data_IF_996770844297
#
_entry.id   IF_996770844297
#
_cell.length_a   1.000
_cell.length_b   1.000
_cell.length_c   1.000
_cell.angle_alpha   90.00
_cell.angle_beta   90.00
_cell.angle_gamma   90.00
#
_symmetry.space_group_name_H-M   'P 1'
#
loop_
_entity.id
_entity.type
_entity.pdbx_description
1 polymer ?
#
# COMPACT_ATOMS: atom_id res chain seq x y z
N UNK A 1 -47.70 -68.48 33.04
CA UNK A 1 -46.74 -67.50 33.56
C UNK A 1 -46.15 -66.56 32.73
N UNK A 2 -46.02 -65.69 31.95
CA UNK A 2 -45.05 -64.93 31.38
C UNK A 2 -44.02 -63.87 31.78
N UNK A 3 -42.90 -63.91 31.83
CA UNK A 3 -41.86 -62.95 32.90
C UNK A 3 -42.06 -61.68 31.96
N UNK A 4 -41.82 -60.67 33.64
CA UNK A 4 -42.05 -59.29 33.55
C UNK A 4 -40.65 -58.94 33.52
N UNK A 5 -39.66 -59.14 32.29
CA UNK A 5 -38.46 -58.55 32.01
C UNK A 5 -38.43 -57.88 30.79
N UNK A 6 -38.92 -57.11 30.22
CA UNK A 6 -38.96 -56.20 28.61
C UNK A 6 -39.22 -54.90 28.36
N UNK A 7 -39.08 -53.73 29.59
CA UNK A 7 -39.31 -52.27 29.30
C UNK A 7 -38.43 -51.13 29.60
N UNK A 8 -37.12 -51.52 30.66
CA UNK A 8 -36.17 -50.36 30.78
C UNK A 8 -34.85 -50.23 30.24
N UNK A 9 -34.88 -50.76 28.87
CA UNK A 9 -33.47 -50.59 28.63
C UNK A 9 -33.25 -49.44 27.13
N UNK A 10 -34.78 -48.88 26.75
CA UNK A 10 -34.64 -47.92 25.53
C UNK A 10 -35.14 -46.52 26.05
N UNK A 11 -34.87 -46.21 26.75
CA UNK A 11 -35.51 -44.66 26.87
C UNK A 11 -33.76 -43.59 27.28
N UNK A 12 -32.62 -44.57 27.13
CA UNK A 12 -31.76 -43.91 27.92
C UNK A 12 -30.80 -43.33 26.73
N UNK A 13 -30.49 -44.33 25.82
CA UNK A 13 -30.26 -43.93 24.44
C UNK A 13 -30.60 -42.54 23.38
N UNK A 14 -31.95 -42.65 23.57
CA UNK A 14 -32.72 -41.62 22.79
C UNK A 14 -32.38 -40.36 24.14
N UNK A 15 -32.83 -40.09 24.76
CA UNK A 15 -32.30 -39.17 25.85
C UNK A 15 -31.19 -38.55 25.95
N UNK A 16 -29.91 -39.49 25.86
CA UNK A 16 -28.59 -38.73 25.60
C UNK A 16 -28.09 -38.25 24.36
N UNK A 17 -28.62 -38.28 23.48
CA UNK A 17 -28.92 -38.32 21.97
C UNK A 17 -29.54 -36.74 21.81
N UNK A 18 -30.24 -36.77 22.28
CA UNK A 18 -31.23 -35.44 22.67
C UNK A 18 -30.23 -34.36 23.90
N UNK A 19 -29.95 -34.53 24.44
CA UNK A 19 -29.15 -34.05 25.63
C UNK A 19 -28.09 -33.62 24.75
N UNK A 20 -27.22 -34.33 24.41
CA UNK A 20 -26.10 -34.17 23.76
C UNK A 20 -26.47 -33.00 22.22
N UNK A 21 -27.52 -33.54 21.58
CA UNK A 21 -27.60 -32.11 20.36
C UNK A 21 -28.47 -31.34 20.63
N UNK A 22 -28.81 -30.78 22.07
CA UNK A 22 -29.61 -29.93 22.09
C UNK A 22 -28.72 -29.06 22.90
N UNK A 23 -27.56 -29.68 23.33
CA UNK A 23 -26.06 -29.05 24.61
C UNK A 23 -25.42 -28.29 23.01
N UNK A 24 -25.48 -29.24 22.44
CA UNK A 24 -24.71 -28.75 21.02
C UNK A 24 -25.63 -27.50 20.50
N UNK A 25 -26.55 -27.80 20.19
CA UNK A 25 -27.29 -26.59 19.79
C UNK A 25 -27.31 -25.44 20.64
N UNK A 26 -27.28 -25.39 21.82
CA UNK A 26 -27.35 -23.78 23.20
C UNK A 26 -25.57 -23.86 22.67
N UNK A 27 -25.06 -24.94 22.49
CA UNK A 27 -23.51 -24.05 22.58
C UNK A 27 -23.04 -23.20 21.24
N UNK A 28 -23.75 -23.84 19.93
CA UNK A 28 -23.64 -22.97 18.48
C UNK A 28 -24.81 -21.70 18.96
N UNK A 29 -25.67 -21.50 19.60
CA UNK A 29 -26.71 -20.63 20.16
C UNK A 29 -26.07 -19.49 20.54
N UNK A 30 -25.77 -19.78 21.80
CA UNK A 30 -24.77 -19.43 22.72
C UNK A 30 -23.57 -18.28 22.21
N UNK A 31 -22.72 -19.54 21.11
CA UNK A 31 -21.66 -19.15 20.41
C UNK A 31 -22.25 -18.11 19.29
N UNK A 32 -23.06 -17.87 18.65
CA UNK A 32 -23.90 -16.98 17.37
C UNK A 32 -24.41 -15.58 18.20
N UNK A 33 -24.78 -15.78 19.39
CA UNK A 33 -25.15 -14.69 20.06
C UNK A 33 -23.75 -14.03 20.61
N UNK A 34 -23.16 -14.52 21.25
CA UNK A 34 -21.43 -13.54 21.41
C UNK A 34 -21.08 -13.44 20.24
N UNK A 35 -20.71 -13.98 18.94
CA UNK A 35 -20.19 -13.26 17.66
C UNK A 35 -21.20 -12.09 17.57
N UNK A 36 -22.55 -12.06 17.33
CA UNK A 36 -23.26 -11.15 17.14
C UNK A 36 -23.29 -9.88 17.89
N UNK A 37 -23.16 -9.97 19.06
CA UNK A 37 -22.99 -8.48 19.92
C UNK A 37 -21.62 -8.29 20.21
N UNK A 38 -20.73 -9.42 19.73
CA UNK A 38 -19.07 -8.75 19.06
C UNK A 38 -19.31 -7.85 17.85
N UNK A 39 -20.21 -8.38 16.89
CA UNK A 39 -20.30 -7.62 15.66
C UNK A 39 -20.83 -6.13 15.88
N UNK A 40 -22.12 -5.65 16.60
CA UNK A 40 -22.83 -4.57 17.49
C UNK A 40 -21.51 -3.91 17.87
N UNK A 41 -21.26 -4.46 18.60
CA UNK A 41 -19.71 -3.49 19.57
C UNK A 41 -18.92 -2.69 18.48
N UNK A 42 -18.80 -3.57 17.51
CA UNK A 42 -17.73 -3.07 16.45
C UNK A 42 -18.32 -2.06 15.05
N UNK A 43 -19.73 -2.23 15.07
CA UNK A 43 -20.78 -1.42 14.32
C UNK A 43 -20.68 0.18 15.04
N UNK A 44 -20.74 -0.16 16.75
CA UNK A 44 -20.76 1.09 17.11
C UNK A 44 -19.46 2.17 16.95
N UNK A 45 -17.96 1.00 16.83
CA UNK A 45 -17.17 1.95 16.46
C UNK A 45 -17.33 2.37 14.84
N UNK A 46 -17.61 2.45 14.27
CA UNK A 46 -17.94 2.63 12.56
C UNK A 46 -18.10 4.41 12.56
N UNK A 47 -18.68 5.61 13.47
CA UNK A 47 -18.63 6.48 13.11
C UNK A 47 -17.52 7.14 14.24
N UNK A 48 -16.90 6.15 15.14
CA UNK A 48 -16.02 7.04 16.05
C UNK A 48 -14.57 6.93 15.21
N UNK A 49 -14.67 5.37 14.42
CA UNK A 49 -13.25 5.23 13.78
C UNK A 49 -13.03 6.40 12.31
N UNK A 50 -14.24 6.42 11.73
CA UNK A 50 -14.29 7.57 10.56
C UNK A 50 -14.63 8.87 11.26
N UNK A 51 -14.68 9.47 12.19
CA UNK A 51 -14.32 10.77 12.77
C UNK A 51 -12.94 10.84 13.40
N UNK A 52 -12.42 9.97 13.98
CA UNK A 52 -10.73 9.75 13.67
C UNK A 52 -9.86 9.99 12.79
N UNK A 53 -10.41 9.52 11.65
CA UNK A 53 -9.60 9.76 10.31
C UNK A 53 -10.02 11.01 10.02
N UNK A 54 -11.38 11.66 9.75
CA UNK A 54 -11.81 13.34 9.02
C UNK A 54 -10.95 14.31 9.98
N UNK A 55 -10.82 14.09 11.60
CA UNK A 55 -10.40 14.87 12.40
C UNK A 55 -8.79 15.15 11.26
N UNK A 56 -8.09 14.51 10.74
CA UNK A 56 -6.92 14.70 10.88
C UNK A 56 -6.61 14.74 9.24
N UNK A 57 -7.62 14.94 8.68
CA UNK A 57 -7.57 15.27 6.93
C UNK A 57 -6.79 16.70 6.83
N UNK A 58 -6.66 17.56 7.79
CA UNK A 58 -5.79 18.76 7.34
C UNK A 58 -4.87 19.16 8.27
N UNK A 59 -4.64 17.97 8.91
CA UNK A 59 -2.83 17.98 9.20
C UNK A 59 -2.23 18.25 8.16
N UNK A 60 -0.77 19.12 8.05
CA UNK A 60 0.02 18.85 7.39
C UNK A 60 1.24 18.00 7.36
N UNK A 61 2.22 17.67 6.14
CA UNK A 61 2.78 16.42 5.73
C UNK A 61 3.62 17.09 5.18
N UNK A 62 4.92 16.50 4.85
CA UNK A 62 6.16 16.99 3.81
C UNK A 62 5.16 15.48 2.58
N UNK A 63 5.08 14.16 3.01
CA UNK A 63 4.23 13.60 2.33
C UNK A 63 3.08 13.31 2.40
N UNK A 64 2.06 13.26 1.56
CA UNK A 64 0.87 12.45 1.40
C UNK A 64 0.58 11.33 1.43
N UNK A 65 -0.17 10.82 2.29
CA UNK A 65 -0.32 9.36 2.02
C UNK A 65 -2.25 9.10 2.32
N UNK A 66 -2.75 8.39 1.04
CA UNK A 66 -4.22 8.69 0.09
C UNK A 66 -4.62 7.02 0.60
N UNK A 67 -5.66 6.81 1.47
CA UNK A 67 -5.21 5.03 1.83
C UNK A 67 -7.41 5.06 0.96
N UNK A 68 -7.81 4.22 0.36
CA UNK A 68 -8.93 3.91 0.33
C UNK A 68 -9.29 2.44 0.41
N UNK A 69 -9.82 2.23 0.68
CA UNK A 69 -10.96 0.79 0.77
C UNK A 69 -12.68 0.85 1.86
N UNK A 70 -12.13 -0.47 2.36
CA UNK A 70 -13.48 -0.54 3.28
C UNK A 70 -13.42 -0.36 4.46
N UNK A 71 -13.97 -0.83 5.54
CA UNK A 71 -13.91 -0.94 7.39
C UNK A 71 -12.88 -1.89 7.66
N UNK A 72 -11.58 -2.16 6.91
CA UNK A 72 -10.53 -3.13 7.23
C UNK A 72 -9.22 -1.87 7.08
N UNK A 73 -9.62 -0.54 5.97
CA UNK A 73 -9.09 0.90 5.79
C UNK A 73 -9.19 1.57 7.43
N UNK A 74 -10.41 2.00 7.32
CA UNK A 74 -10.97 2.44 8.82
C UNK A 74 -10.50 1.92 10.15
N UNK A 75 -10.11 0.28 10.25
CA UNK A 75 -9.62 -0.19 11.13
C UNK A 75 -10.51 -0.90 11.98
N UNK A 76 -11.88 -1.10 11.38
CA UNK A 76 -12.59 -1.77 12.37
C UNK A 76 -12.24 -2.74 12.75
N UNK A 77 -12.13 -3.29 14.21
CA UNK A 77 -11.42 -4.60 14.67
C UNK A 77 -10.32 -4.65 15.67
N UNK A 78 -9.64 -3.62 15.11
CA UNK A 78 -8.85 -2.71 16.14
C UNK A 78 -8.59 -2.39 17.44
N UNK A 79 -7.65 -1.92 18.39
CA UNK A 79 -8.23 -1.62 19.59
C UNK A 79 -7.88 0.23 19.36
N UNK A 80 -8.05 0.51 17.90
CA UNK A 80 -7.37 2.08 17.60
C UNK A 80 -7.49 2.43 16.17
N UNK A 81 -8.21 3.22 15.42
CA UNK A 81 -7.47 3.54 14.11
C UNK A 81 -5.85 3.48 14.09
N UNK A 82 -5.18 3.86 14.74
CA UNK A 82 -3.66 3.93 14.83
C UNK A 82 -3.03 2.54 14.67
N UNK A 83 -3.67 1.36 15.10
CA UNK A 83 -3.06 -0.14 15.08
C UNK A 83 -3.86 -0.71 13.75
N UNK A 84 -4.87 -0.15 12.96
CA UNK A 84 -5.28 -0.43 11.69
C UNK A 84 -4.15 -0.60 10.47
N UNK A 85 -4.12 -1.19 9.49
CA UNK A 85 -3.15 -1.30 8.68
C UNK A 85 -2.65 -0.22 8.28
N UNK A 86 -4.07 0.71 7.75
CA UNK A 86 -3.09 2.13 7.70
C UNK A 86 -2.70 2.95 8.54
N UNK A 87 -3.07 2.85 9.85
CA UNK A 87 -2.11 3.48 11.04
C UNK A 87 -0.88 2.93 11.17
N UNK A 88 -1.01 1.55 11.08
CA UNK A 88 0.79 0.86 11.48
C UNK A 88 1.57 1.58 10.07
N UNK A 89 1.32 0.68 8.93
CA UNK A 89 1.65 1.48 7.60
C UNK A 89 2.16 3.21 7.70
N UNK A 90 1.50 4.24 8.11
CA UNK A 90 1.40 5.59 8.58
C UNK A 90 2.72 5.55 9.16
N UNK A 91 2.88 4.73 10.33
CA UNK A 91 3.78 4.52 11.76
C UNK A 91 5.08 4.53 10.75
N UNK A 92 4.87 3.26 9.59
CA UNK A 92 6.30 2.65 9.07
C UNK A 92 7.09 3.98 8.32
N UNK A 93 6.10 4.52 7.58
CA UNK A 93 6.22 5.33 6.41
C UNK A 93 6.95 6.57 7.10
N UNK A 94 6.92 7.04 8.40
CA UNK A 94 7.09 8.13 9.54
C UNK A 94 8.67 7.17 9.49
N UNK A 95 8.61 6.40 10.21
CA UNK A 95 9.56 5.88 10.62
C UNK A 95 10.99 5.55 9.52
N UNK A 96 10.58 4.82 8.23
CA UNK A 96 11.24 4.95 6.77
C UNK A 96 12.17 6.22 6.47
N UNK A 97 11.24 7.17 6.09
CA UNK A 97 10.96 8.48 5.59
C UNK A 97 11.51 9.53 6.43
N UNK A 98 12.15 9.46 7.81
CA UNK A 98 12.05 10.55 8.63
C UNK A 98 11.68 11.81 8.47
N UNK A 99 10.52 11.90 7.94
CA UNK A 99 9.62 13.38 7.76
C UNK A 99 8.64 12.80 8.12
N UNK A 100 7.65 14.17 7.96
CA UNK A 100 6.46 14.66 8.77
C UNK A 100 5.38 13.56 7.09
N UNK A 101 3.79 13.28 8.06
CA UNK A 101 3.41 12.54 6.78
C UNK A 101 1.77 13.61 7.37
N UNK A 102 1.19 13.36 6.02
CA UNK A 102 -0.26 13.78 6.58
C UNK A 102 -0.94 12.71 5.63
N UNK A 103 -2.23 11.94 6.64
CA UNK A 103 -2.67 10.92 5.80
C UNK A 103 -4.15 11.27 5.74
N UNK A 104 -4.52 10.96 4.59
CA UNK A 104 -5.90 11.29 4.19
C UNK A 104 -6.28 9.61 3.84
N UNK A 105 -7.38 9.35 4.85
CA UNK A 105 -7.96 7.73 4.86
C UNK A 105 -9.80 8.16 4.29
N UNK A 106 -9.41 7.41 2.89
CA UNK A 106 -11.10 7.99 2.10
C UNK A 106 -12.01 6.97 2.30
N UNK A 107 -11.75 6.09 2.80
CA UNK A 107 -12.41 4.37 3.12
C UNK A 107 -14.11 4.44 3.51
N UNK A 108 -14.56 3.60 3.47
CA UNK A 108 -15.79 3.61 3.82
C UNK A 108 -16.34 2.31 3.98
N UNK A 109 -16.86 2.17 5.54
CA UNK A 109 -16.96 0.84 6.17
C UNK A 109 -18.27 0.21 5.06
N UNK A 110 -18.27 -0.88 4.67
CA UNK A 110 -18.86 -1.93 3.80
C UNK A 110 -18.96 -1.23 2.41
N UNK A 111 -18.03 -0.99 1.72
CA UNK A 111 -17.97 -0.16 0.82
C UNK A 111 -17.87 -1.60 -0.08
N UNK A 112 -18.03 -1.57 -1.12
CA UNK A 112 -17.84 -2.65 -2.20
C UNK A 112 -17.30 -1.74 -3.57
N UNK A 113 -16.72 -2.37 -4.11
CA UNK A 113 -15.97 -1.83 -5.77
C UNK A 113 -16.77 -0.67 -6.36
N UNK A 114 -18.09 -1.09 -6.10
CA UNK A 114 -18.99 0.11 -6.53
C UNK A 114 -19.14 1.05 -5.78
N UNK A 115 -19.26 1.39 -4.78
CA UNK A 115 -19.43 2.41 -3.34
C UNK A 115 -18.17 3.00 -3.56
N UNK A 116 -16.98 2.26 -4.17
CA UNK A 116 -15.83 3.09 -3.23
C UNK A 116 -15.25 3.93 -4.63
N UNK A 117 -16.11 3.11 -6.10
CA UNK A 117 -16.22 4.05 -7.44
C UNK A 117 -16.70 5.48 -7.15
N UNK A 118 -17.88 5.13 -6.99
CA UNK A 118 -19.36 6.09 -6.72
C UNK A 118 -18.59 7.16 -5.39
N UNK A 119 -18.44 6.95 -4.23
CA UNK A 119 -18.26 7.19 -3.31
C UNK A 119 -16.56 8.23 -2.58
N UNK A 120 -15.59 7.28 -3.12
CA UNK A 120 -14.03 7.66 -2.75
C UNK A 120 -13.42 8.09 -3.49
N UNK A 121 -13.57 8.00 -5.11
CA UNK A 121 -12.74 7.84 -6.15
C UNK A 121 -13.05 9.73 -7.01
N UNK A 122 -14.06 9.99 -6.60
CA UNK A 122 -14.64 11.50 -6.78
C UNK A 122 -13.92 12.43 -5.91
N UNK A 123 -13.61 11.61 -4.43
CA UNK A 123 -12.81 12.65 -3.63
C UNK A 123 -11.43 12.52 -3.92
N UNK A 124 -10.57 11.28 -4.06
CA UNK A 124 -9.61 10.99 -4.32
C UNK A 124 -8.92 11.68 -5.36
N UNK A 125 -9.56 12.27 -6.18
CA UNK A 125 -9.06 12.59 -7.56
C UNK A 125 -8.91 14.05 -7.06
N UNK A 126 -9.32 14.70 -6.11
CA UNK A 126 -8.67 16.07 -5.34
C UNK A 126 -7.27 15.96 -4.95
N UNK A 127 -6.91 14.91 -4.93
CA UNK A 127 -5.23 14.57 -4.51
C UNK A 127 -4.43 14.43 -5.02
N UNK A 128 -3.16 14.90 -4.99
CA UNK A 128 -1.82 14.14 -5.66
C UNK A 128 -1.00 13.34 -4.48
N UNK A 129 -1.35 12.05 -4.42
CA UNK A 129 -0.62 11.53 -3.18
C UNK A 129 0.76 11.09 -3.32
N UNK A 130 1.73 11.50 -2.40
CA UNK A 130 3.13 10.79 -2.84
C UNK A 130 3.11 9.00 -2.69
N UNK A 131 1.98 8.47 -1.56
CA UNK A 131 1.46 6.86 -1.59
C UNK A 131 0.37 6.89 -1.46
N UNK A 132 -0.10 5.93 -2.20
CA UNK A 132 -1.45 5.18 -2.18
C UNK A 132 -1.49 3.61 -1.99
N UNK A 133 -2.58 3.28 -0.87
CA UNK A 133 -2.98 2.39 -0.77
C UNK A 133 -4.29 1.94 -1.08
N UNK A 134 -4.61 0.91 -1.75
CA UNK A 134 -6.25 0.42 -1.91
C UNK A 134 -6.48 -0.77 -1.81
N UNK A 135 -7.43 -1.16 -0.64
CA UNK A 135 -7.87 -2.13 -0.56
C UNK A 135 -9.46 -2.56 0.16
N UNK A 136 -9.84 -3.18 -1.38
CA UNK A 136 -11.26 -3.20 -1.70
C UNK A 136 -11.98 -4.52 -2.13
N UNK A 137 -13.25 -4.74 -1.82
CA UNK A 137 -13.61 -6.02 -2.82
C UNK A 137 -14.19 -7.02 -2.03
N UNK A 138 -13.67 -7.10 -0.65
CA UNK A 138 -14.28 -8.13 0.54
C UNK A 138 -15.60 -8.13 0.43
N UNK A 139 -16.18 -6.88 0.69
CA UNK A 139 -17.99 -7.10 0.52
C UNK A 139 -18.80 -7.53 -0.61
N UNK A 140 -17.57 -7.50 -1.51
CA UNK A 140 -17.89 -7.81 -3.29
C UNK A 140 -18.92 -9.57 -2.92
N UNK A 141 -17.49 -10.14 -1.95
CA UNK A 141 -17.64 -11.66 -2.22
C UNK A 141 -19.03 -12.03 -1.63
N UNK A 142 -20.07 -11.22 -0.61
CA UNK A 142 -21.05 -11.74 -0.23
C UNK A 142 -21.96 -12.12 -1.52
N UNK A 143 -21.77 -11.09 -2.65
CA UNK A 143 -23.05 -10.72 -3.69
C UNK A 143 -22.20 -10.86 -5.19
N UNK A 144 -21.25 -11.93 -5.03
CA UNK A 144 -19.97 -11.67 -5.95
C UNK A 144 -20.76 -11.44 -7.54
N UNK A 145 -19.91 -10.59 -8.42
CA UNK A 145 -20.19 -11.14 -9.98
C UNK A 145 -19.07 -10.56 -10.31
N UNK A 146 -18.49 -11.31 -11.36
CA UNK A 146 -16.91 -11.22 -11.79
C UNK A 146 -16.89 -9.93 -12.72
N UNK A 147 -18.34 -9.72 -13.24
CA UNK A 147 -17.75 -8.45 -14.75
C UNK A 147 -18.43 -7.51 -14.10
N UNK A 148 -19.15 -6.94 -13.01
CA UNK A 148 -19.62 -6.11 -12.27
C UNK A 148 -18.14 -5.37 -11.55
N UNK A 149 -17.65 -6.56 -10.31
CA UNK A 149 -16.28 -6.37 -10.03
C UNK A 149 -14.67 -6.07 -11.04
N UNK A 150 -15.05 -6.84 -12.06
CA UNK A 150 -13.90 -6.07 -12.87
C UNK A 150 -13.96 -4.33 -13.26
N UNK A 151 -15.57 -4.15 -14.45
CA UNK A 151 -15.64 -3.16 -14.48
C UNK A 151 -15.39 -2.30 -13.54
N UNK A 152 -15.54 -2.38 -12.08
CA UNK A 152 -15.62 -1.51 -11.01
C UNK A 152 -13.78 -0.96 -11.05
N UNK A 153 -13.24 -2.18 -10.90
CA UNK A 153 -11.84 -2.46 -10.67
C UNK A 153 -11.04 -1.42 -11.63
N UNK A 154 -11.54 -1.83 -12.97
CA UNK A 154 -10.56 -0.95 -14.28
C UNK A 154 -11.20 0.31 -13.94
N UNK A 155 -11.91 1.47 -13.68
CA UNK A 155 -12.34 2.32 -13.51
C UNK A 155 -11.55 3.23 -12.19
N UNK A 156 -11.07 1.94 -11.15
CA UNK A 156 -10.60 2.78 -9.89
C UNK A 156 -9.43 2.97 -10.19
N UNK A 157 -8.35 1.86 -11.08
CA UNK A 157 -7.35 1.35 -10.98
C UNK A 157 -6.58 2.65 -11.86
N UNK A 158 -7.84 2.71 -12.97
CA UNK A 158 -7.02 3.55 -14.03
C UNK A 158 -6.96 5.41 -13.82
N UNK A 159 -7.91 5.75 -12.61
CA UNK A 159 -7.61 7.08 -12.14
C UNK A 159 -6.86 6.77 -10.66
N UNK A 160 -5.94 5.81 -10.68
CA UNK A 160 -5.01 5.64 -9.69
C UNK A 160 -3.21 6.24 -10.24
N UNK A 161 -2.34 6.86 -9.66
CA UNK A 161 -1.48 7.30 -10.24
C UNK A 161 -0.70 5.88 -9.93
N UNK A 162 0.36 5.75 -11.30
CA UNK A 162 1.10 4.86 -11.08
C UNK A 162 1.57 3.74 -10.21
N UNK A 163 1.72 4.47 -9.06
CA UNK A 163 2.77 4.17 -8.02
C UNK A 163 1.91 3.54 -6.80
N UNK A 164 0.77 3.43 -7.54
CA UNK A 164 0.00 3.31 -6.31
C UNK A 164 -0.36 1.34 -5.88
N UNK A 165 -0.57 0.85 -4.84
CA UNK A 165 -0.11 -0.18 -4.09
C UNK A 165 -1.69 -1.20 -3.77
N UNK A 166 -2.08 -1.92 -4.65
CA UNK A 166 -3.32 -2.30 -4.63
C UNK A 166 -3.20 -3.58 -3.80
N UNK A 167 -4.28 -3.95 -2.82
CA UNK A 167 -4.23 -5.03 -1.72
C UNK A 167 -5.59 -6.21 -2.80
N UNK A 168 -4.70 -7.23 -2.94
CA UNK A 168 -5.41 -8.17 -3.27
C UNK A 168 -6.30 -8.86 -2.09
N UNK A 169 -7.89 -9.51 -2.15
CA UNK A 169 -8.42 -10.02 -1.29
C UNK A 169 -8.33 -10.85 0.29
N UNK A 170 -7.77 -10.93 1.35
CA UNK A 170 -7.48 -11.18 2.54
C UNK A 170 -7.92 -13.02 2.45
N UNK A 171 -7.95 -14.04 2.80
CA UNK A 171 -7.87 -15.48 2.85
C UNK A 171 -9.46 -15.39 3.77
N UNK A 172 -9.76 -16.29 3.76
CA UNK A 172 -11.41 -15.92 4.05
C UNK A 172 -11.83 -17.34 4.51
N UNK A 173 -11.09 -18.23 4.18
CA UNK A 173 -11.65 -19.59 5.15
C UNK A 173 -12.75 -20.08 5.40
N UNK A 174 -13.44 -19.91 4.18
CA UNK A 174 -15.25 -20.27 4.40
C UNK A 174 -15.19 -20.64 2.75
N UNK A 175 -15.39 -21.75 2.65
CA UNK A 175 -15.49 -22.89 1.18
C UNK A 175 -15.92 -22.09 -0.09
N UNK A 176 -16.84 -21.90 0.15
CA UNK A 176 -18.00 -20.89 -0.70
C UNK A 176 -17.47 -19.70 -1.03
N UNK A 177 -17.29 -18.89 -0.05
CA UNK A 177 -16.23 -17.42 0.08
C UNK A 177 -14.89 -17.77 -1.01
N UNK A 178 -13.84 -18.50 -0.52
CA UNK A 178 -12.80 -18.83 -0.72
C UNK A 178 -12.71 -18.81 -2.00
N UNK A 179 -13.62 -19.83 -3.30
CA UNK A 179 -13.92 -19.85 -4.60
C UNK A 179 -14.12 -18.55 -5.39
N UNK A 180 -15.28 -17.82 -4.90
CA UNK A 180 -15.23 -16.44 -5.23
C UNK A 180 -14.02 -15.07 -5.17
N UNK A 181 -13.37 -15.85 -3.70
CA UNK A 181 -12.33 -14.96 -3.65
C UNK A 181 -11.10 -15.20 -4.39
N UNK A 182 -10.82 -16.74 -4.99
CA UNK A 182 -9.60 -16.59 -6.09
C UNK A 182 -10.23 -16.60 -6.87
N UNK A 183 -11.17 -16.27 -7.75
CA UNK A 183 -11.28 -15.59 -8.50
C UNK A 183 -11.52 -14.04 -8.98
N UNK A 184 -12.25 -13.28 -7.36
CA UNK A 184 -12.14 -12.26 -7.66
C UNK A 184 -10.57 -11.49 -7.25
N UNK A 185 -9.72 -12.56 -6.92
CA UNK A 185 -7.89 -11.96 -6.84
C UNK A 185 -7.52 -12.48 -7.96
N UNK A 186 -7.98 -13.26 -9.00
CA UNK A 186 -7.15 -13.14 -10.61
C UNK A 186 -7.82 -11.96 -11.04
N UNK A 187 -8.74 -11.77 -10.79
CA UNK A 187 -9.15 -10.16 -11.61
C UNK A 187 -8.73 -9.08 -10.79
N UNK A 188 -8.11 -8.79 -9.82
CA UNK A 188 -7.56 -7.60 -8.85
C UNK A 188 -6.07 -8.09 -9.90
N UNK A 189 -5.65 -8.82 -10.17
CA UNK A 189 -3.97 -9.13 -10.32
C UNK A 189 -3.80 -9.17 -11.71
N UNK A 190 -4.64 -9.39 -12.27
CA UNK A 190 -4.69 -9.30 -13.90
C UNK A 190 -5.19 -7.17 -14.09
N UNK A 191 -5.96 -7.25 -13.31
CA UNK A 191 -6.49 -5.44 -13.84
C UNK A 191 -5.24 -4.64 -13.18
N UNK A 192 -4.55 -4.99 -12.05
CA UNK A 192 -3.70 -4.01 -11.20
C UNK A 192 -2.13 -4.10 -12.46
N UNK A 193 -2.15 -5.39 -13.17
CA UNK A 193 -0.97 -5.60 -14.05
C UNK A 193 -1.35 -4.54 -15.59
N UNK A 194 -1.99 -4.60 -15.78
CA UNK A 194 -2.84 -3.94 -16.97
C UNK A 194 -2.29 -2.74 -16.67
N UNK A 195 -2.94 -1.89 -15.64
CA UNK A 195 -2.45 -0.31 -15.05
C UNK A 195 -1.04 -0.11 -14.65
N UNK A 196 0.11 -1.13 -14.58
CA UNK A 196 0.98 -1.10 -14.15
C UNK A 196 1.27 -1.06 -12.28
N UNK A 197 0.02 -1.32 -11.94
CA UNK A 197 -0.08 -1.12 -10.23
C UNK A 197 0.73 -2.50 -9.60
N UNK A 198 1.06 -1.99 -8.69
CA UNK A 198 1.85 -2.98 -7.51
C UNK A 198 1.18 -3.51 -6.80
N UNK A 199 0.27 -5.16 -6.98
CA UNK A 199 -0.12 -5.59 -6.13
C UNK A 199 0.77 -6.15 -4.62
N UNK A 200 0.05 -5.68 -3.61
CA UNK A 200 0.28 -6.03 -2.36
C UNK A 200 -0.22 -7.79 -2.07
N UNK A 201 0.80 -8.62 -1.80
CA UNK A 201 0.44 -9.98 -1.71
C UNK A 201 -0.55 -10.22 -0.11
N UNK A 202 -1.71 -9.95 -0.35
CA UNK A 202 -2.26 -9.97 1.09
C UNK A 202 -3.28 -11.39 1.32
N UNK A 203 -3.64 -11.78 0.24
CA UNK A 203 -4.22 -13.32 0.48
C UNK A 203 -3.17 -14.16 0.90
N UNK A 204 -2.13 -14.18 0.24
CA UNK A 204 -0.72 -15.10 0.60
C UNK A 204 -0.34 -14.79 1.85
N UNK A 205 -0.46 -13.53 2.35
CA UNK A 205 0.15 -12.96 3.24
C UNK A 205 -0.66 -13.73 4.89
N UNK A 206 -1.95 -13.57 4.60
CA UNK A 206 -3.30 -13.96 5.57
C UNK A 206 -2.99 -15.48 5.38
N UNK A 207 -3.22 -16.31 4.31
CA UNK A 207 -3.13 -17.56 3.81
C UNK A 207 -1.89 -18.60 4.86
N UNK A 208 -0.63 -17.63 4.43
CA UNK A 208 0.21 -18.16 5.42
C UNK A 208 0.52 -18.56 7.00
N UNK A 209 -0.65 -17.51 7.55
CA UNK A 209 -0.91 -17.35 9.02
C UNK A 209 -1.27 -19.13 9.61
N UNK A 210 -1.96 -19.93 8.49
CA UNK A 210 -2.93 -21.20 8.78
C UNK A 210 -4.13 -20.48 9.65
N UNK A 211 -5.19 -21.84 9.53
CA UNK A 211 -6.39 -21.07 10.30
C UNK A 211 -6.46 -20.75 11.67
N UNK A 212 -5.90 -21.59 11.94
CA UNK A 212 -5.96 -21.34 13.40
C UNK A 212 -5.11 -19.94 13.95
N UNK A 213 -4.53 -19.19 13.47
CA UNK A 213 -3.67 -17.84 13.56
C UNK A 213 -4.64 -16.73 13.52
N UNK A 214 -5.12 -17.03 12.28
CA UNK A 214 -6.25 -16.23 11.28
C UNK A 214 -7.16 -16.25 12.19
N UNK A 215 -7.59 -17.00 13.34
CA UNK A 215 -8.94 -17.01 14.15
C UNK A 215 -8.35 -16.19 15.19
N UNK A 216 -7.06 -16.08 15.81
CA UNK A 216 -6.67 -15.65 17.41
C UNK A 216 -6.61 -14.39 16.50
N UNK A 217 -6.51 -14.44 14.79
CA UNK A 217 -5.58 -12.56 14.69
C UNK A 217 -7.29 -11.74 14.06
N UNK A 218 -8.37 -12.75 14.33
CA UNK A 218 -9.74 -12.02 14.23
C UNK A 218 -10.17 -10.87 15.52
N UNK A 219 -10.94 -9.98 15.19
CA UNK A 219 -11.81 -9.62 16.34
C UNK A 219 -13.18 -10.46 16.52
N UNK A 220 -13.35 -9.94 17.78
CA UNK A 220 -14.74 -11.19 17.83
C UNK A 220 -15.87 -11.54 17.32
N UNK A 221 -16.53 -10.59 15.97
CA UNK A 221 -17.09 -10.31 14.75
C UNK A 221 -16.73 -11.94 14.06
N UNK A 222 -15.34 -12.53 14.37
CA UNK A 222 -14.56 -12.97 13.21
C UNK A 222 -14.37 -13.00 11.93
N UNK A 223 -14.55 -11.99 11.75
CA UNK A 223 -14.53 -11.31 10.26
C UNK A 223 -13.59 -10.19 10.41
N UNK A 224 -13.59 -8.99 10.97
CA UNK A 224 -12.30 -7.85 11.10
C UNK A 224 -11.17 -8.45 11.56
N UNK A 225 -10.06 -7.88 10.91
CA UNK A 225 -8.87 -8.43 11.98
C UNK A 225 -8.41 -7.48 12.77
N UNK A 226 -7.97 -8.14 14.23
CA UNK A 226 -7.71 -7.63 15.54
C UNK A 226 -6.16 -6.85 15.12
N UNK A 227 -5.64 -6.06 16.44
CA UNK A 227 -4.50 -5.89 16.14
C UNK A 227 -3.53 -6.37 15.99
N UNK A 228 -3.15 -7.57 15.86
CA UNK A 228 -2.39 -9.06 15.33
C UNK A 228 -2.42 -9.19 13.92
N UNK A 229 -3.87 -9.14 13.71
CA UNK A 229 -4.35 -9.33 12.15
C UNK A 229 -4.08 -8.30 11.64
N UNK A 230 -4.02 -7.29 11.93
CA UNK A 230 -3.83 -5.52 11.16
C UNK A 230 -2.16 -5.27 11.01
N UNK A 231 -1.03 -6.27 12.11
CA UNK A 231 0.11 -6.49 11.82
C UNK A 231 0.50 -7.07 10.46
N UNK A 232 -0.29 -8.38 10.31
CA UNK A 232 0.14 -9.09 9.36
C UNK A 232 -0.66 -8.31 7.95
N UNK A 233 -1.97 -7.63 8.13
CA UNK A 233 -2.09 -6.83 6.95
C UNK A 233 -0.77 -6.12 6.28
N UNK A 234 -0.57 -4.99 7.54
CA UNK A 234 0.58 -4.13 7.16
C UNK A 234 1.76 -4.80 6.64
N UNK A 235 2.33 -5.69 6.90
CA UNK A 235 3.30 -6.55 6.60
C UNK A 235 3.27 -6.92 5.10
N UNK A 236 2.34 -7.12 4.23
CA UNK A 236 1.88 -7.55 3.04
C UNK A 236 2.45 -6.10 2.11
N UNK A 237 2.44 -4.87 3.05
CA UNK A 237 2.10 -3.50 1.94
C UNK A 237 3.81 -2.78 2.31
N UNK A 238 4.15 -3.18 3.65
CA UNK A 238 5.65 -2.89 3.50
C UNK A 238 6.73 -3.15 2.57
N UNK A 239 6.53 -4.00 2.11
CA UNK A 239 7.85 -4.15 0.99
C UNK A 239 7.92 -2.93 -0.42
N UNK A 240 6.25 -3.06 -1.29
CA UNK A 240 6.00 -2.29 -1.50
C UNK A 240 5.89 -0.63 -1.38
N UNK A 241 5.40 -0.53 0.06
CA UNK A 241 5.84 0.98 0.48
C UNK A 241 7.37 1.26 0.23
N UNK A 242 8.25 0.61 1.02
CA UNK A 242 9.56 0.99 1.37
C UNK A 242 10.26 1.43 0.23
N UNK A 243 10.04 0.48 -1.32
CA UNK A 243 10.20 0.51 -2.40
C UNK A 243 9.67 1.98 -2.77
N UNK A 244 8.17 2.57 -2.72
CA UNK A 244 8.40 3.70 -3.19
C UNK A 244 8.83 4.79 -2.08
N UNK A 245 9.20 4.83 -1.22
CA UNK A 245 9.53 5.72 -0.06
C UNK A 245 10.85 5.74 -0.68
N UNK A 246 11.79 5.03 -0.87
CA UNK A 246 13.41 4.82 -1.62
C UNK A 246 13.08 5.60 -3.18
N UNK A 247 12.21 5.49 -3.83
CA UNK A 247 12.12 5.98 -5.45
C UNK A 247 11.95 7.80 -4.95
N UNK A 248 11.00 8.19 -4.04
CA UNK A 248 10.63 9.40 -3.76
C UNK A 248 11.58 10.06 -3.05
N UNK A 249 13.04 9.20 -2.38
CA UNK A 249 13.91 9.64 -1.72
C UNK A 249 15.26 10.05 -2.72
N UNK A 250 15.18 9.72 -3.36
CA UNK A 250 16.42 9.03 -4.91
C UNK A 250 15.84 10.41 -5.85
N UNK A 251 14.86 10.76 -6.26
CA UNK A 251 14.10 11.73 -7.15
C UNK A 251 14.73 12.95 -6.11
N UNK A 252 14.02 13.23 -5.00
CA UNK A 252 14.40 14.63 -4.14
C UNK A 252 15.64 14.55 -4.19
N UNK A 253 16.85 13.41 -4.17
CA UNK A 253 18.36 13.79 -4.35
C UNK A 253 19.27 14.06 -5.43
N UNK A 254 18.70 14.10 -6.82
CA UNK A 254 18.67 14.09 -8.33
C UNK A 254 18.20 15.39 -8.07
N UNK A 255 16.89 15.97 -8.25
CA UNK A 255 16.81 16.81 -8.24
C UNK A 255 17.10 18.36 -7.35
N UNK A 256 17.86 17.64 -5.92
CA UNK A 256 18.57 18.43 -5.40
C UNK A 256 19.98 18.80 -5.83
N UNK A 257 20.34 17.61 -6.35
CA UNK A 257 21.73 17.49 -7.28
C UNK A 257 22.09 18.36 -8.56
N UNK A 258 20.66 18.48 -9.32
CA UNK A 258 20.97 19.46 -10.48
C UNK A 258 20.61 20.48 -10.38
N UNK A 259 20.08 20.92 -8.83
CA UNK A 259 19.72 22.16 -8.52
C UNK A 259 21.08 23.20 -7.87
N UNK A 260 22.27 21.88 -7.06
CA UNK A 260 22.98 22.87 -6.93
C UNK A 260 24.21 22.65 -7.91
N UNK A 261 24.42 21.76 -9.40
CA UNK A 261 25.40 21.96 -10.28
C UNK A 261 24.65 23.67 -10.89
N UNK A 262 23.14 23.62 -11.64
CA UNK A 262 22.98 24.85 -12.28
C UNK A 262 23.49 25.92 -11.24
N UNK A 263 23.11 25.88 -9.67
CA UNK A 263 23.72 27.20 -8.93
C UNK A 263 25.19 27.74 -9.54
N UNK A 264 26.12 26.13 -9.18
CA UNK A 264 27.76 26.68 -9.21
C UNK A 264 27.89 27.16 -10.75
N UNK A 265 27.40 26.23 -11.90
CA UNK A 265 27.59 26.61 -13.00
C UNK A 265 27.21 28.13 -13.37
N UNK A 266 25.90 28.52 -12.57
CA UNK A 266 25.44 30.33 -12.64
C UNK A 266 26.76 31.02 -12.21
N UNK A 267 26.76 30.42 -10.66
CA UNK A 267 28.14 31.35 -9.91
C UNK A 267 29.26 31.22 -10.86
N UNK A 268 29.75 30.39 -11.42
CA UNK A 268 31.32 30.48 -12.43
C UNK A 268 31.11 31.15 -13.28
N UNK A 269 29.79 31.64 -14.24
CA UNK A 269 29.64 32.09 -15.36
C UNK A 269 29.78 33.49 -14.87
N UNK A 270 29.06 34.05 -13.44
CA UNK A 270 28.65 35.65 -13.43
C UNK A 270 30.18 36.04 -12.51
N UNK A 271 30.99 35.17 -12.19
CA UNK A 271 32.41 35.39 -11.60
C UNK A 271 33.35 35.56 -13.33
N UNK A 272 33.16 35.03 -13.84
CA UNK A 272 33.59 34.96 -15.73
C UNK A 272 33.51 36.33 -15.95
N UNK A 273 32.16 36.77 -15.85
CA UNK A 273 31.77 37.85 -16.05
C UNK A 273 31.99 39.13 -15.66
N UNK A 274 32.44 39.05 -14.11
CA UNK A 274 32.77 39.95 -13.83
C UNK A 274 34.44 40.26 -13.53
N UNK A 275 34.67 39.70 -14.40
CA UNK A 275 36.41 39.51 -14.39
C UNK A 275 36.90 41.03 -15.26
N UNK A 276 37.38 41.79 -14.50
CA UNK A 276 38.19 42.76 -15.56
C UNK A 276 38.56 42.21 -16.89
N UNK A 277 38.23 43.15 -18.10
CA UNK A 277 38.63 43.31 -19.30
C UNK A 277 40.29 43.76 -19.02
N UNK A 278 40.82 43.85 -18.52
CA UNK A 278 42.39 44.46 -18.38
C UNK A 278 43.34 43.27 -18.79
N UNK A 279 43.36 42.59 -20.04
CA UNK A 279 44.39 41.57 -20.48
C UNK A 279 44.03 41.52 -22.09
N UNK A 280 43.54 42.51 -22.68
CA UNK A 280 43.81 42.65 -24.00
C UNK A 280 44.00 43.72 -25.13
N UNK A 281 45.44 44.26 -24.31
CA UNK A 281 45.88 45.60 -25.41
C UNK A 281 47.24 45.56 -24.36
N UNK A 282 48.44 44.65 -24.91
CA UNK A 282 49.99 44.95 -25.41
C UNK A 282 49.68 44.36 -26.58
N UNK A 283 49.60 44.87 -27.75
CA UNK A 283 50.36 46.65 -27.89
C UNK A 283 51.86 45.97 -28.68
N UNK A 284 51.51 46.00 -30.20
CA UNK A 284 52.62 45.57 -30.74
C UNK A 284 54.23 46.55 -30.66
N UNK A 285 55.12 46.02 -30.83
CA UNK A 285 56.34 46.74 -30.69
C UNK A 285 57.08 46.60 -31.73
N UNK A 286 57.44 47.19 -32.62
CA UNK A 286 58.38 46.94 -33.86
C UNK A 286 59.77 47.47 -33.56
N UNK A 287 60.90 46.55 -33.26
CA UNK A 287 62.48 47.25 -33.78
C UNK A 287 62.76 46.45 -34.22
N UNK A 288 63.36 46.68 -35.73
CA UNK A 288 65.04 46.46 -35.72
C UNK A 288 66.25 46.11 -34.92
N UNK A 289 66.65 46.13 -35.05
CA UNK A 289 67.94 45.37 -36.21
C UNK A 289 68.97 45.08 -35.95
N UNK A 290 69.89 44.40 -37.26
CA UNK A 290 70.76 43.44 -37.39
C UNK A 290 71.70 42.88 -36.36
N UNK A 291 72.21 41.35 -37.09
CA UNK A 291 73.30 40.74 -36.83
C UNK A 291 73.46 39.18 -36.38
N UNK A 292 74.42 38.52 -37.94
CA UNK A 292 75.06 37.48 -37.42
C UNK A 292 74.96 36.03 -37.33
N UNK A 293 75.02 35.85 -38.69
CA UNK A 293 75.97 34.48 -39.09
C UNK A 293 75.42 33.16 -37.90
N UNK A 294 75.26 32.32 -38.90
CA UNK A 294 76.27 30.77 -39.10
C UNK A 294 75.09 29.47 -38.69
N UNK A 295 75.71 28.46 -39.30
CA UNK A 295 75.05 27.23 -39.48
C UNK A 295 74.64 26.21 -39.25
N UNK A 296 73.91 25.65 -39.89
CA UNK A 296 73.45 24.25 -40.30
C UNK A 296 73.95 22.84 -39.49
N UNK A 297 73.81 21.81 -40.01
CA UNK A 297 72.32 21.23 -40.05
C UNK A 297 72.15 19.64 -39.25
N UNK A 298 71.00 19.36 -39.96
CA UNK A 298 70.93 17.56 -39.47
C UNK A 298 70.31 17.17 -38.06
N UNK A 299 68.85 16.21 -38.48
CA UNK A 299 68.47 15.23 -39.36
C UNK A 299 67.34 14.49 -38.73
N UNK A 300 66.47 13.84 -39.69
CA UNK A 300 65.37 12.49 -39.50
C UNK A 300 64.07 13.18 -39.19
N UNK A 301 62.91 12.99 -39.66
CA UNK A 301 62.59 11.64 -40.45
C UNK A 301 61.66 10.96 -40.15
N UNK A 302 60.44 10.72 -40.62
CA UNK A 302 59.72 9.36 -40.00
C UNK A 302 58.79 9.04 -39.06
N UNK A 303 57.42 8.51 -39.35
CA UNK A 303 56.60 8.14 -39.92
C UNK A 303 55.24 7.70 -39.38
N UNK A 304 54.15 7.42 -40.35
CA UNK A 304 53.07 7.36 -40.52
C UNK A 304 52.47 6.44 -39.31
N UNK A 305 50.80 6.21 -39.11
CA UNK A 305 50.39 5.29 -38.88
C UNK A 305 48.61 6.02 -37.70
N UNK A 306 47.17 5.81 -38.30
CA UNK A 306 47.01 4.86 -39.36
C UNK A 306 45.94 4.05 -38.79
N UNK A 307 44.50 4.29 -38.30
CA UNK A 307 43.87 3.31 -38.26
C UNK A 307 42.07 3.12 -38.42
N UNK A 308 41.62 3.02 -39.21
CA UNK A 308 40.07 2.72 -39.12
C UNK A 308 39.72 1.71 -38.23
#
# INVERSE_FOLDING_TARGET
MPSRHTVTAFLSGVGVTLATTAAAGAGVSRFMHRRNAAAADLNALLPVHSAWWRDRFDRKGKLLYVAMGDSAAQGIGASSPARSYVGRLSAFMRRQSHTSLRVVNLSVSGSTTWLCRKDQLPKFEKYEPDVVTVAIGANDIIQFNPESFEKNLRVIYGALPSHAIVGDLPAMWIPDREKKLVEANAIVRRVAGEFGLTVAPLYETTRRQGFFRTYRNSAGDLFHPNDRGYRVWASAFEPAIAARLARIAADEAATTHEAREAEAVAAHTAAATAAPAAARSSGTATTGTAGGAATSPTDASADVGGAS
#
